data_IF_921490294472
#
_entry.id   IF_921490294472
#
_cell.length_a   1.000
_cell.length_b   1.000
_cell.length_c   1.000
_cell.angle_alpha   90.00
_cell.angle_beta   90.00
_cell.angle_gamma   90.00
#
_symmetry.space_group_name_H-M   'P 1'
#
loop_
_entity.id
_entity.type
_entity.pdbx_description
1 polymer ?
#
# COMPACT_ATOMS: atom_id res chain seq x y z
N UNK A 1 -9.43 0.42 11.93
CA UNK A 1 -9.81 0.24 11.06
C UNK A 1 -9.19 -1.50 10.92
N UNK A 2 -9.42 -2.27 10.14
CA UNK A 2 -8.33 -4.01 9.92
C UNK A 2 -8.79 -3.96 8.67
N UNK A 3 -7.66 -4.81 7.71
CA UNK A 3 -7.75 -5.40 7.07
C UNK A 3 -8.99 -6.83 6.76
N UNK A 4 -9.56 -7.32 5.95
CA UNK A 4 -10.52 -8.08 5.80
C UNK A 4 -9.53 -9.18 5.73
N UNK A 5 -9.66 -10.46 5.71
CA UNK A 5 -8.99 -11.80 5.34
C UNK A 5 -9.14 -12.23 3.80
N UNK A 6 -10.29 -11.62 3.29
CA UNK A 6 -10.45 -11.68 1.80
C UNK A 6 -9.99 -10.46 0.99
N UNK A 7 -9.51 -9.32 1.43
CA UNK A 7 -8.79 -8.44 0.92
C UNK A 7 -7.44 -8.84 0.41
N UNK A 8 -7.13 -8.47 -1.15
CA UNK A 8 -5.89 -8.73 -1.64
C UNK A 8 -5.13 -7.44 -2.19
N UNK A 9 -6.27 -6.45 -2.41
CA UNK A 9 -6.17 -5.10 -3.17
C UNK A 9 -7.04 -4.30 -2.86
N UNK A 10 -5.79 -2.96 -2.29
CA UNK A 10 -6.91 -2.10 -2.36
C UNK A 10 -5.84 -0.81 -2.69
N UNK A 11 -6.40 -0.12 -3.68
CA UNK A 11 -6.00 0.99 -4.88
C UNK A 11 -7.09 2.18 -4.04
N UNK A 12 -6.33 3.68 -3.75
CA UNK A 12 -6.98 4.63 -4.15
C UNK A 12 -7.53 5.42 -5.25
N UNK A 13 -7.97 6.60 -5.06
CA UNK A 13 -8.26 7.19 -6.39
C UNK A 13 -8.02 8.72 -6.14
N UNK A 14 -7.46 9.49 -7.09
CA UNK A 14 -7.87 10.83 -7.09
C UNK A 14 -8.81 11.17 -7.62
N UNK A 15 -9.66 12.03 -6.67
CA UNK A 15 -10.94 12.49 -7.06
C UNK A 15 -11.00 13.99 -7.51
N UNK A 16 -11.66 14.36 -8.65
CA UNK A 16 -11.79 15.73 -9.13
C UNK A 16 -12.92 16.38 -8.82
N UNK A 17 -13.01 17.09 -7.42
CA UNK A 17 -13.89 17.94 -7.39
C UNK A 17 -14.01 18.95 -7.14
N UNK A 18 -15.30 20.04 -7.60
CA UNK A 18 -14.91 21.26 -7.72
C UNK A 18 -14.02 22.51 -7.35
N UNK A 19 -12.99 21.19 -8.67
CA UNK A 19 -11.78 22.33 -8.90
C UNK A 19 -10.46 21.60 -7.98
N UNK A 20 -10.92 20.75 -7.21
CA UNK A 20 -9.51 20.52 -6.73
C UNK A 20 -9.39 19.51 -6.22
N UNK A 21 -8.29 18.81 -6.43
CA UNK A 21 -7.97 17.10 -6.15
C UNK A 21 -7.84 17.15 -4.80
N UNK A 22 -8.28 15.38 -4.67
CA UNK A 22 -9.06 15.05 -3.30
C UNK A 22 -7.90 13.77 -2.97
N UNK A 23 -7.98 13.44 -2.49
CA UNK A 23 -7.95 11.52 -1.97
C UNK A 23 -9.21 11.10 -1.93
N UNK A 24 -9.68 9.52 -2.50
CA UNK A 24 -10.84 9.37 -2.03
C UNK A 24 -10.58 7.86 -0.89
N UNK A 25 -11.91 7.95 -0.02
CA UNK A 25 -12.22 6.88 1.16
C UNK A 25 -10.79 6.00 0.86
N UNK A 26 -10.79 5.39 -0.34
CA UNK A 26 -9.68 4.62 0.17
C UNK A 26 -7.97 4.54 0.25
N UNK A 27 -7.61 5.69 -0.61
CA UNK A 27 -6.41 6.53 -0.48
C UNK A 27 -6.09 6.82 0.83
N UNK A 28 -7.31 7.16 1.98
CA UNK A 28 -7.38 8.08 3.28
C UNK A 28 -7.40 6.49 4.43
N UNK A 29 -8.42 5.64 3.96
CA UNK A 29 -7.86 4.32 4.51
C UNK A 29 -6.99 3.67 4.16
N UNK A 30 -5.93 3.86 3.11
CA UNK A 30 -4.47 2.79 3.17
C UNK A 30 -4.22 3.41 4.05
N UNK A 31 -3.73 4.82 4.03
CA UNK A 31 -3.18 6.25 5.10
C UNK A 31 -3.41 5.25 6.34
N UNK A 32 -3.98 5.20 6.94
CA UNK A 32 -4.94 5.13 8.47
C UNK A 32 -4.47 3.79 8.75
N UNK A 33 -4.13 2.60 7.45
CA UNK A 33 -3.78 1.12 8.21
C UNK A 33 -2.03 1.00 7.76
N UNK A 34 -1.47 2.08 6.90
CA UNK A 34 -0.01 1.80 6.78
C UNK A 34 0.20 2.81 8.59
N UNK A 35 -0.50 3.43 8.87
CA UNK A 35 -0.03 4.24 10.31
C UNK A 35 -0.48 3.17 11.18
N UNK A 36 -1.45 2.63 11.49
CA UNK A 36 -1.71 2.03 13.15
C UNK A 36 -1.97 0.86 12.84
N UNK A 37 -1.61 -0.03 11.50
CA UNK A 37 -2.14 -1.81 11.44
C UNK A 37 -0.72 -2.39 10.83
N UNK A 38 -0.52 -1.55 9.90
CA UNK A 38 0.41 -2.67 9.49
C UNK A 38 2.36 -1.76 9.70
N UNK A 39 2.99 -3.13 9.57
CA UNK A 39 4.46 -2.86 9.83
C UNK A 39 5.36 -2.89 9.06
N UNK A 40 6.22 -1.54 8.66
CA UNK A 40 6.97 -1.54 8.01
C UNK A 40 8.47 -2.82 8.11
N UNK A 41 8.40 -3.55 6.82
CA UNK A 41 9.58 -4.34 6.83
C UNK A 41 10.80 -3.94 6.05
N UNK A 42 10.92 -3.44 4.76
CA UNK A 42 11.67 -2.73 4.17
C UNK A 42 11.42 -2.43 2.63
N UNK A 43 12.31 -1.24 2.06
CA UNK A 43 11.30 -1.07 0.98
C UNK A 43 12.54 -1.86 -0.56
N UNK A 44 12.05 -1.62 -1.65
CA UNK A 44 12.41 -2.42 -2.12
C UNK A 44 14.13 -1.55 -2.93
N UNK A 45 14.72 -2.51 -4.11
CA UNK A 45 15.97 -2.19 -4.18
C UNK A 45 15.54 -0.48 -5.04
N UNK A 46 14.69 0.18 -5.35
CA UNK A 46 14.40 0.89 -5.76
C UNK A 46 14.23 2.50 -4.99
N UNK A 47 14.06 1.90 -3.65
CA UNK A 47 13.44 3.08 -2.87
C UNK A 47 11.78 3.33 -2.89
N UNK A 48 11.10 2.95 -4.08
CA UNK A 48 9.89 3.24 -4.39
C UNK A 48 8.94 2.22 -3.83
N UNK A 49 8.84 0.99 -3.15
CA UNK A 49 7.99 0.36 -3.26
C UNK A 49 8.24 0.04 -1.33
N UNK A 50 7.53 -0.37 -0.38
CA UNK A 50 8.02 -0.50 0.58
C UNK A 50 6.95 -1.86 1.12
N UNK A 51 7.26 -2.93 1.70
CA UNK A 51 6.92 -4.07 1.95
C UNK A 51 6.98 -3.63 3.52
N UNK A 52 5.12 -3.76 3.62
CA UNK A 52 4.75 -3.93 5.08
C UNK A 52 4.11 -5.52 5.62
N UNK A 53 3.63 -5.26 6.72
CA UNK A 53 3.78 -7.07 7.51
C UNK A 53 2.36 -6.65 8.35
N UNK A 54 1.16 -6.98 7.97
CA UNK A 54 0.18 -6.83 8.70
C UNK A 54 0.06 -7.72 9.99
N UNK A 55 -0.30 -6.56 11.32
CA UNK A 55 0.09 -7.01 12.49
C UNK A 55 -1.33 -7.97 12.99
N UNK A 56 -2.11 -7.85 12.58
CA UNK A 56 -3.35 -8.99 12.52
C UNK A 56 -3.40 -10.22 11.95
N UNK A 57 -2.84 -10.53 11.30
CA UNK A 57 -2.90 -11.90 10.57
C UNK A 57 -1.26 -12.51 10.00
N UNK A 58 -0.23 -11.56 10.20
CA UNK A 58 1.07 -11.86 9.65
C UNK A 58 1.28 -11.46 8.02
N UNK A 59 0.28 -11.21 7.33
CA UNK A 59 0.31 -11.13 5.38
C UNK A 59 1.32 -9.94 5.45
N UNK A 60 1.65 -9.99 4.07
CA UNK A 60 2.75 -9.23 4.09
C UNK A 60 1.86 -8.22 2.20
N UNK A 61 1.90 -6.93 2.64
CA UNK A 61 1.13 -5.90 1.78
C UNK A 61 2.41 -5.07 0.86
N UNK A 62 2.24 -4.91 -0.05
CA UNK A 62 3.32 -4.06 -0.77
C UNK A 62 2.51 -2.91 -0.75
N UNK A 63 3.23 -1.70 -0.46
CA UNK A 63 2.44 -0.42 -0.48
C UNK A 63 3.43 0.19 -1.88
N UNK A 64 2.75 0.96 -2.85
CA UNK A 64 3.20 1.56 -3.71
C UNK A 64 2.08 2.74 -4.57
N UNK A 65 2.54 3.44 -4.86
CA UNK A 65 1.64 4.57 -6.12
C UNK A 65 1.73 4.21 -7.06
N UNK A 66 0.27 4.16 -7.40
CA UNK A 66 -0.20 4.23 -9.02
C UNK A 66 0.05 5.56 -9.48
N UNK A 67 0.50 5.57 -10.93
CA UNK A 67 0.57 6.58 -11.73
C UNK A 67 1.49 7.59 -11.12
N UNK A 68 2.79 7.02 -10.75
CA UNK A 68 4.11 7.81 -10.11
C UNK A 68 5.02 8.60 -11.05
N UNK A 69 4.13 9.09 -12.19
CA UNK A 69 4.53 10.18 -13.09
C UNK A 69 3.56 11.61 -12.89
N UNK A 70 2.18 11.58 -12.17
CA UNK A 70 2.12 12.88 -11.79
C UNK A 70 2.79 13.40 -10.43
N UNK A 71 3.08 14.90 -10.60
CA UNK A 71 3.48 15.19 -9.61
C UNK A 71 2.40 15.51 -8.46
N UNK A 72 3.35 15.13 -7.55
CA UNK A 72 2.94 14.55 -6.23
C UNK A 72 2.69 13.40 -5.47
N UNK A 73 3.15 12.15 -6.25
CA UNK A 73 2.66 10.72 -6.51
C UNK A 73 1.29 10.49 -6.64
N UNK A 74 0.95 9.65 -7.90
CA UNK A 74 -0.45 8.97 -7.89
C UNK A 74 -0.91 8.23 -7.26
N UNK A 75 -2.08 7.39 -6.96
CA UNK A 75 -3.00 7.21 -5.60
C UNK A 75 -2.03 6.01 -4.89
N UNK A 76 -2.27 6.13 -3.47
CA UNK A 76 -1.75 5.06 -2.72
C UNK A 76 -2.38 3.90 -2.95
N UNK A 77 -1.65 2.65 -3.11
CA UNK A 77 -2.03 1.50 -3.73
C UNK A 77 -1.04 0.55 -2.41
N UNK A 78 -2.33 -0.39 -1.60
CA UNK A 78 -1.39 -2.03 -0.90
C UNK A 78 -1.89 -3.09 -1.76
N UNK A 79 -1.09 -3.97 -2.14
CA UNK A 79 -1.07 -5.29 -2.70
C UNK A 79 -0.20 -6.00 -1.55
N UNK A 80 -1.63 -7.38 -1.74
CA UNK A 80 -1.48 -8.45 -1.01
C UNK A 80 -0.04 -9.49 -1.66
N UNK A 81 0.88 -9.52 -0.91
CA UNK A 81 1.77 -10.49 -1.58
C UNK A 81 2.11 -11.83 -0.71
N UNK A 82 1.86 -12.97 -1.30
CA UNK A 82 2.23 -14.11 -0.40
C UNK A 82 3.63 -14.03 -0.08
N UNK A 83 3.83 -15.17 0.75
CA UNK A 83 5.03 -15.19 1.76
C UNK A 83 6.58 -15.50 0.62
N UNK A 84 5.92 -16.27 -0.46
CA UNK A 84 7.09 -16.40 -1.63
C UNK A 84 7.26 -14.90 -2.58
N UNK A 85 6.42 -14.77 -2.78
CA UNK A 85 6.27 -13.55 -3.25
C UNK A 85 7.03 -12.44 -2.64
N UNK A 86 6.90 -12.09 -1.24
CA UNK A 86 7.68 -11.55 -0.69
C UNK A 86 8.88 -11.35 -0.53
N UNK A 87 9.44 -12.54 -0.03
CA UNK A 87 10.58 -13.28 0.32
C UNK A 87 11.55 -13.12 -1.34
N UNK A 88 10.78 -13.76 -2.37
CA UNK A 88 11.31 -13.46 -3.82
C UNK A 88 11.71 -12.12 -4.28
N UNK A 89 11.01 -11.11 -3.93
CA UNK A 89 10.73 -9.81 -4.58
C UNK A 89 11.95 -9.28 -3.22
N UNK A 90 11.69 -9.54 -2.43
CA UNK A 90 12.46 -8.26 -1.00
C UNK A 90 13.82 -9.10 -0.44
N UNK A 91 14.29 -10.32 -1.25
CA UNK A 91 14.96 -10.63 -0.70
C UNK A 91 15.26 -11.25 1.18
N UNK A 92 14.12 -11.53 1.29
CA UNK A 92 13.91 -11.99 2.89
C UNK A 92 14.93 -13.32 3.00
N UNK A 93 15.65 -13.80 2.34
CA UNK A 93 16.27 -14.77 2.78
C UNK A 93 17.68 -15.34 2.18
#
# INVERSE_FOLDING_TARGET
>A
MQLQKSETHLSGQWIFEAGVMKEDEVAIRIKWLINNSLKMICNDSTGWKTLYQDLSDGRYWEHTYGQSEMHGGGPSELIHLTDQEAQLKYRLV
#
